data_IF_899480854128
#
_entry.id   IF_899480854128
#
_cell.length_a   1.000
_cell.length_b   1.000
_cell.length_c   1.000
_cell.angle_alpha   90.00
_cell.angle_beta   90.00
_cell.angle_gamma   90.00
#
_symmetry.space_group_name_H-M   'P 1'
#
loop_
_entity.id
_entity.type
_entity.pdbx_description
1 polymer ?
#
# COMPACT_ATOMS: atom_id res chain seq x y z
N UNK A 1 -1.57 -36.77 18.98
CA UNK A 1 -2.00 -37.69 17.82
C UNK A 1 -1.25 -38.49 16.89
N UNK A 2 -1.35 -39.46 16.47
CA UNK A 2 -0.19 -40.09 15.52
C UNK A 2 -1.31 -40.21 13.84
N UNK A 3 0.02 -39.60 13.08
CA UNK A 3 -0.09 -38.97 11.31
C UNK A 3 -1.43 -39.60 11.17
N UNK A 4 -2.01 -40.90 11.15
CA UNK A 4 -2.80 -41.50 10.51
C UNK A 4 -4.45 -40.74 11.48
N UNK A 5 -4.21 -40.84 12.48
CA UNK A 5 -5.66 -40.25 13.15
C UNK A 5 -6.03 -38.85 13.01
N UNK A 6 -5.07 -37.60 12.63
CA UNK A 6 -4.87 -36.78 12.01
C UNK A 6 -6.07 -36.78 10.63
N UNK A 7 -5.18 -37.42 9.62
CA UNK A 7 -5.73 -37.54 8.04
C UNK A 7 -6.75 -38.22 8.15
N UNK A 8 -7.57 -39.48 9.17
CA UNK A 8 -8.84 -39.58 9.24
C UNK A 8 -9.74 -38.41 9.53
N UNK A 9 -9.34 -37.52 10.69
CA UNK A 9 -10.58 -36.29 11.47
C UNK A 9 -10.31 -35.56 10.11
N UNK A 10 -9.40 -35.07 8.89
CA UNK A 10 -9.32 -34.34 8.29
C UNK A 10 -10.10 -34.93 7.10
N UNK A 11 -10.21 -36.18 6.43
CA UNK A 11 -10.95 -36.55 5.17
C UNK A 11 -12.23 -36.77 5.91
N UNK A 12 -12.78 -36.67 7.31
CA UNK A 12 -13.95 -37.34 7.92
C UNK A 12 -14.64 -35.21 8.08
N UNK A 13 -14.10 -34.28 8.03
CA UNK A 13 -14.55 -32.74 8.15
C UNK A 13 -14.71 -32.90 6.66
N UNK A 14 -13.76 -33.18 5.69
CA UNK A 14 -14.05 -32.62 4.12
C UNK A 14 -15.37 -33.46 3.67
N UNK A 15 -15.15 -34.69 3.98
CA UNK A 15 -16.67 -34.94 3.55
C UNK A 15 -17.89 -34.48 4.44
N UNK A 16 -18.09 -34.00 5.91
CA UNK A 16 -18.97 -32.88 6.32
C UNK A 16 -18.78 -31.45 5.75
N UNK A 17 -17.93 -30.67 4.91
CA UNK A 17 -17.98 -29.85 4.21
C UNK A 17 -19.35 -30.21 3.20
N UNK A 18 -18.65 -31.09 2.38
CA UNK A 18 -19.84 -31.22 1.51
C UNK A 18 -21.38 -32.05 1.03
N UNK A 19 -21.49 -32.35 2.66
CA UNK A 19 -22.53 -32.56 3.04
C UNK A 19 -23.28 -31.07 3.37
N UNK A 20 -22.82 -29.87 4.07
CA UNK A 20 -23.34 -29.17 4.34
C UNK A 20 -24.18 -28.50 3.89
N UNK A 21 -24.82 -27.89 4.24
CA UNK A 21 -25.99 -26.97 3.63
C UNK A 21 -25.72 -25.66 3.51
N UNK A 22 -25.52 -24.94 4.47
CA UNK A 22 -25.15 -23.59 4.26
C UNK A 22 -23.95 -23.44 4.62
N UNK A 23 -23.56 -21.75 4.17
CA UNK A 23 -21.86 -21.64 4.05
C UNK A 23 -21.70 -21.44 5.57
N UNK A 24 -22.28 -20.93 6.52
CA UNK A 24 -21.66 -20.86 7.92
C UNK A 24 -21.02 -22.11 8.11
N UNK A 25 -21.63 -23.06 8.03
CA UNK A 25 -21.08 -24.91 8.76
C UNK A 25 -19.83 -25.06 7.71
N UNK A 26 -20.02 -24.91 6.35
CA UNK A 26 -19.06 -25.17 5.42
C UNK A 26 -17.77 -24.23 6.01
N UNK A 27 -17.95 -23.35 6.71
CA UNK A 27 -16.56 -22.13 6.94
C UNK A 27 -15.98 -22.80 8.23
N UNK A 28 -17.19 -23.41 9.18
CA UNK A 28 -16.23 -23.82 10.72
C UNK A 28 -15.70 -25.11 10.09
N UNK A 29 -16.08 -26.34 9.55
CA UNK A 29 -15.47 -27.67 9.15
C UNK A 29 -14.47 -27.17 8.36
N UNK A 30 -14.46 -26.52 7.52
CA UNK A 30 -13.00 -26.06 6.67
C UNK A 30 -12.09 -25.34 7.55
N UNK A 31 -12.10 -24.51 8.54
CA UNK A 31 -11.77 -23.86 9.94
C UNK A 31 -10.56 -24.92 10.84
N UNK A 32 -11.85 -26.43 11.44
CA UNK A 32 -11.18 -27.15 11.87
C UNK A 32 -10.01 -28.14 11.22
N UNK A 33 -10.36 -27.95 9.53
CA UNK A 33 -9.48 -28.59 8.91
C UNK A 33 -8.23 -28.06 8.85
N UNK A 34 -7.77 -26.69 8.59
CA UNK A 34 -6.81 -25.38 9.06
C UNK A 34 -5.84 -25.83 10.07
N UNK A 35 -6.73 -25.76 11.30
CA UNK A 35 -6.42 -25.86 12.65
C UNK A 35 -5.70 -26.96 12.58
N UNK A 36 -6.62 -28.60 12.08
CA UNK A 36 -5.05 -29.86 12.52
C UNK A 36 -4.43 -29.78 11.13
N UNK A 37 -4.34 -29.13 10.52
CA UNK A 37 -3.00 -28.86 9.48
C UNK A 37 -2.40 -28.06 10.13
N UNK A 38 -2.56 -27.28 10.81
CA UNK A 38 -1.66 -25.98 11.14
C UNK A 38 -0.44 -26.89 12.58
N UNK A 39 -1.59 -26.90 13.36
CA UNK A 39 -0.77 -27.74 14.86
C UNK A 39 -0.31 -28.83 14.85
N UNK A 40 -0.69 -30.09 13.86
CA UNK A 40 -0.17 -31.14 13.29
C UNK A 40 1.23 -31.49 13.14
N UNK A 41 1.72 -29.94 12.34
CA UNK A 41 2.85 -29.79 11.69
C UNK A 41 3.75 -30.99 11.03
N UNK A 42 2.86 -31.41 10.27
CA UNK A 42 3.10 -32.82 9.78
C UNK A 42 3.33 -32.32 8.40
N UNK A 43 4.53 -32.52 7.33
CA UNK A 43 4.87 -31.74 6.20
C UNK A 43 4.24 -32.41 5.16
N UNK A 44 3.97 -33.59 5.16
CA UNK A 44 2.85 -34.04 3.81
C UNK A 44 1.90 -33.69 3.80
N UNK A 45 1.28 -33.24 5.05
CA UNK A 45 -0.73 -33.08 5.38
C UNK A 45 -0.50 -31.59 5.41
N UNK A 46 0.35 -30.78 4.98
CA UNK A 46 0.70 -28.88 4.38
C UNK A 46 -0.10 -29.24 3.16
N UNK A 47 -0.27 -29.87 2.20
CA UNK A 47 -0.39 -29.77 0.83
C UNK A 47 -1.43 -29.06 0.75
N UNK A 48 -1.61 -28.23 0.36
CA UNK A 48 -2.76 -27.13 -0.24
C UNK A 48 -3.40 -26.18 0.90
N UNK A 49 -3.00 -26.06 1.60
CA UNK A 49 -3.52 -25.11 3.25
C UNK A 49 -3.70 -23.96 2.13
N UNK A 50 -3.10 -23.64 1.34
CA UNK A 50 -3.44 -22.82 0.37
C UNK A 50 -4.81 -22.43 -0.43
N UNK A 51 -5.37 -23.39 -0.85
CA UNK A 51 -6.37 -23.98 -1.26
C UNK A 51 -7.48 -23.64 0.01
N UNK A 52 -7.43 -24.18 1.02
CA UNK A 52 -8.43 -24.61 2.15
C UNK A 52 -8.28 -23.13 2.64
N UNK A 53 -6.90 -22.31 2.94
CA UNK A 53 -7.89 -20.51 3.31
C UNK A 53 -8.29 -19.69 2.29
N UNK A 54 -8.40 -19.96 0.93
CA UNK A 54 -9.58 -19.69 0.01
C UNK A 54 -10.47 -20.14 0.20
N UNK A 55 -10.81 -21.59 0.20
CA UNK A 55 -11.89 -22.06 1.20
C UNK A 55 -13.11 -21.37 2.09
N UNK A 56 -11.99 -21.24 2.69
CA UNK A 56 -11.99 -20.60 4.37
C UNK A 56 -12.67 -19.42 4.05
N UNK A 57 -12.33 -18.66 3.40
CA UNK A 57 -12.47 -16.99 2.84
C UNK A 57 -13.83 -17.08 2.36
N UNK A 58 -13.73 -17.79 0.99
CA UNK A 58 -14.90 -18.03 0.35
C UNK A 58 -16.35 -18.21 1.68
N UNK A 59 -16.43 -18.84 2.06
CA UNK A 59 -17.26 -19.89 2.99
C UNK A 59 -17.71 -18.57 4.13
N UNK A 60 -16.46 -18.15 4.40
CA UNK A 60 -16.88 -17.51 6.04
C UNK A 60 -17.65 -15.90 5.70
N UNK A 61 -16.74 -15.62 4.41
CA UNK A 61 -17.48 -14.43 3.87
C UNK A 61 -19.60 -14.49 3.32
N UNK A 62 -19.30 -15.47 2.77
CA UNK A 62 -20.74 -15.77 1.77
C UNK A 62 -21.70 -16.55 3.34
N UNK A 63 -21.57 -16.75 4.56
CA UNK A 63 -21.98 -17.46 5.38
C UNK A 63 -22.68 -16.07 6.25
N UNK A 64 -22.36 -14.55 5.84
CA UNK A 64 -23.37 -13.91 6.48
C UNK A 64 -24.36 -13.22 5.46
N UNK A 65 -24.02 -13.61 4.37
CA UNK A 65 -25.48 -13.63 3.44
C UNK A 65 -26.52 -14.48 3.76
N UNK A 66 -26.44 -15.38 4.42
CA UNK A 66 -26.76 -16.59 4.77
C UNK A 66 -27.94 -16.73 6.57
N UNK A 67 -27.40 -15.29 6.96
CA UNK A 67 -27.54 -15.13 8.34
C UNK A 67 -27.97 -13.81 8.72
N UNK A 68 -29.47 -13.99 9.47
CA UNK A 68 -30.37 -13.24 10.06
C UNK A 68 -29.41 -11.98 10.44
N UNK A 69 -30.37 -10.58 10.33
CA UNK A 69 -29.89 -9.80 10.99
C UNK A 69 -29.59 -8.95 12.05
N UNK A 70 -28.64 -8.61 12.60
CA UNK A 70 -27.51 -8.42 13.95
C UNK A 70 -27.17 -9.80 14.41
N UNK A 71 -27.15 -10.78 14.15
CA UNK A 71 -26.28 -12.62 14.37
C UNK A 71 -24.86 -12.34 14.25
N UNK A 72 -24.29 -11.74 13.66
CA UNK A 72 -22.76 -12.09 13.43
C UNK A 72 -21.76 -10.54 13.28
N UNK A 73 -20.54 -10.50 14.26
CA UNK A 73 -19.69 -9.20 13.56
C UNK A 73 -18.82 -9.92 12.62
N UNK A 74 -18.29 -9.44 11.67
CA UNK A 74 -17.43 -9.99 10.84
C UNK A 74 -16.23 -9.52 11.54
N UNK A 75 -15.53 -10.98 11.96
CA UNK A 75 -14.00 -10.42 12.40
C UNK A 75 -13.36 -10.50 11.59
N UNK A 76 -12.60 -9.61 10.92
CA UNK A 76 -11.56 -9.53 9.87
C UNK A 76 -9.79 -10.16 10.49
N UNK A 77 -10.12 -10.38 11.83
CA UNK A 77 -8.77 -11.00 12.30
C UNK A 77 -8.49 -12.14 12.05
N UNK A 78 -9.56 -13.20 12.33
CA UNK A 78 -9.65 -14.72 11.12
C UNK A 78 -9.30 -14.86 10.12
N UNK A 79 -9.70 -13.97 9.35
CA UNK A 79 -8.99 -14.40 7.98
C UNK A 79 -7.42 -13.92 7.99
N UNK A 80 -6.98 -13.07 8.64
CA UNK A 80 -6.02 -12.39 8.75
C UNK A 80 -4.70 -13.29 9.17
N UNK A 81 -4.98 -14.17 10.08
CA UNK A 81 -4.15 -15.07 11.28
C UNK A 81 -3.93 -16.25 9.98
N UNK A 82 -4.91 -16.84 9.23
CA UNK A 82 -4.49 -17.87 8.11
C UNK A 82 -3.52 -16.94 7.43
N UNK A 83 -3.99 -15.70 7.05
CA UNK A 83 -3.34 -14.97 5.52
C UNK A 83 -1.58 -15.11 5.86
N UNK A 84 -1.54 -14.65 7.09
CA UNK A 84 0.07 -14.37 7.90
C UNK A 84 0.53 -15.55 8.06
N UNK A 85 0.42 -16.72 7.98
CA UNK A 85 1.02 -17.80 7.58
C UNK A 85 1.96 -18.08 6.40
N UNK A 86 1.13 -17.45 4.86
CA UNK A 86 2.11 -17.55 4.25
C UNK A 86 3.39 -16.56 3.61
N UNK A 87 4.44 -16.94 2.75
CA UNK A 87 5.11 -15.97 2.34
C UNK A 87 4.38 -14.49 1.49
N UNK A 88 5.20 -13.40 1.47
CA UNK A 88 5.14 -12.45 0.70
C UNK A 88 3.85 -12.38 -0.70
N UNK A 89 4.68 -13.42 -1.91
CA UNK A 89 4.08 -13.64 -2.60
C UNK A 89 2.63 -14.62 -3.04
N UNK A 90 1.92 -15.42 -1.71
CA UNK A 90 1.45 -16.07 -1.47
C UNK A 90 -0.08 -15.07 -1.03
N UNK A 91 0.89 -14.28 0.37
CA UNK A 91 0.24 -13.28 0.97
C UNK A 91 -0.43 -12.29 0.27
N UNK A 92 0.22 -11.69 -0.85
CA UNK A 92 -0.52 -10.61 -1.19
C UNK A 92 -1.83 -11.39 -2.44
N UNK A 93 -1.34 -12.46 -2.73
CA UNK A 93 -2.36 -13.12 -3.53
C UNK A 93 -3.54 -13.46 -2.99
N UNK A 94 -3.48 -14.13 -1.75
CA UNK A 94 -4.77 -14.31 -0.58
C UNK A 94 -5.31 -13.11 -0.18
N UNK A 95 -4.81 -12.04 -0.24
CA UNK A 95 -5.09 -10.63 0.21
C UNK A 95 -6.11 -10.10 -1.14
N UNK A 96 -5.87 -9.83 -2.39
CA UNK A 96 -5.95 -9.73 -3.71
C UNK A 96 -7.40 -10.71 -3.80
N UNK A 97 -7.41 -11.78 -3.46
CA UNK A 97 -8.68 -12.80 -3.56
C UNK A 97 -9.58 -11.93 -2.05
N UNK A 98 -9.18 -12.14 -0.70
CA UNK A 98 -10.27 -11.70 0.03
C UNK A 98 -10.95 -10.13 -0.45
N UNK A 99 -10.33 -9.29 -0.83
CA UNK A 99 -10.63 -8.00 -0.78
C UNK A 99 -11.72 -7.99 -2.06
N UNK A 100 -11.25 -8.88 -3.07
CA UNK A 100 -12.39 -9.00 -4.43
C UNK A 100 -13.52 -9.70 -3.81
N UNK A 101 -13.41 -11.10 -3.06
CA UNK A 101 -14.66 -11.29 -2.41
C UNK A 101 -15.74 -10.70 -1.42
N UNK A 102 -14.83 -9.57 -1.17
CA UNK A 102 -15.74 -8.58 0.14
C UNK A 102 -16.51 -7.90 -0.66
N UNK A 103 -15.61 -7.03 -1.64
CA UNK A 103 -16.43 -6.61 -2.68
C UNK A 103 -17.64 -6.82 -3.38
N UNK A 104 -17.68 -7.98 -3.53
CA UNK A 104 -18.24 -9.04 -4.33
C UNK A 104 -19.71 -9.32 -3.65
N UNK A 105 -19.56 -9.31 -2.35
CA UNK A 105 -20.48 -9.46 -1.25
C UNK A 105 -20.86 -8.43 -0.52
N UNK A 106 -20.72 -6.91 -0.72
CA UNK A 106 -20.98 -5.85 -0.50
C UNK A 106 -20.57 -5.17 1.02
N UNK A 107 -19.26 -6.34 1.53
CA UNK A 107 -18.74 -5.46 2.61
C UNK A 107 -17.48 -4.49 2.43
N UNK A 108 -18.01 -3.31 2.19
CA UNK A 108 -16.98 -1.97 1.37
C UNK A 108 -16.11 -1.65 2.73
N UNK A 109 -16.80 -1.86 3.95
CA UNK A 109 -16.25 -1.00 5.09
C UNK A 109 -15.45 -1.85 5.89
N UNK A 110 -15.49 -3.16 5.31
CA UNK A 110 -13.92 -4.26 5.98
C UNK A 110 -13.17 -3.97 4.92
N UNK A 111 -13.25 -3.70 3.05
CA UNK A 111 -12.54 -3.77 2.47
C UNK A 111 -11.12 -2.75 2.98
N UNK A 112 -11.02 -1.72 3.68
CA UNK A 112 -10.50 -0.93 4.15
C UNK A 112 -9.16 -1.36 4.69
N UNK A 113 -9.40 -2.69 6.12
CA UNK A 113 -8.61 -3.30 6.48
C UNK A 113 -7.51 -4.24 5.68
N UNK A 114 -8.36 -5.14 4.66
CA UNK A 114 -7.48 -5.79 3.82
C UNK A 114 -6.69 -5.69 2.94
N UNK A 115 -7.06 -3.76 2.32
CA UNK A 115 -6.37 -2.86 1.30
C UNK A 115 -4.92 -2.40 1.92
N UNK A 116 -5.61 -2.09 3.78
CA UNK A 116 -3.75 -2.11 4.42
C UNK A 116 -3.16 -3.21 4.66
N UNK A 117 -3.20 -4.03 4.67
CA UNK A 117 -2.16 -5.48 5.07
C UNK A 117 -1.84 -5.63 3.64
N UNK A 118 -2.36 -5.31 2.16
CA UNK A 118 -1.80 -5.44 0.73
C UNK A 118 -1.09 -4.50 0.80
N UNK A 119 -1.57 -3.25 0.85
CA UNK A 119 -0.22 -1.88 0.79
C UNK A 119 1.05 -2.45 1.38
N UNK A 120 1.06 -2.97 2.52
CA UNK A 120 2.20 -3.41 3.43
C UNK A 120 2.86 -4.74 2.81
N UNK A 121 2.28 -5.34 2.34
CA UNK A 121 2.69 -6.90 1.50
C UNK A 121 3.49 -6.54 0.10
N UNK A 122 2.76 -5.51 -0.34
CA UNK A 122 2.95 -5.41 -1.79
C UNK A 122 4.76 -4.23 -1.49
N UNK A 123 4.63 -3.68 -0.52
CA UNK A 123 5.69 -2.75 -0.24
C UNK A 123 7.27 -3.65 0.05
N UNK A 124 6.70 -4.57 0.62
CA UNK A 124 7.88 -5.34 0.93
C UNK A 124 7.97 -6.93 0.63
N UNK A 125 7.33 -6.73 -0.95
CA UNK A 125 7.70 -7.39 -1.84
C UNK A 125 8.60 -6.80 -2.68
N UNK A 126 7.81 -5.43 -3.03
CA UNK A 126 8.67 -4.51 -4.03
C UNK A 126 10.54 -4.46 -3.33
N UNK A 127 10.19 -3.95 -2.06
CA UNK A 127 11.73 -4.06 -1.02
C UNK A 127 12.46 -5.01 -1.44
N UNK A 128 11.72 -6.27 -1.14
CA UNK A 128 13.31 -7.85 -1.39
C UNK A 128 13.50 -7.88 -2.99
N UNK A 129 12.39 -7.82 -4.10
CA UNK A 129 12.61 -7.85 -5.42
C UNK A 129 13.10 -6.39 -6.12
N UNK A 130 14.06 -5.56 -5.08
CA UNK A 130 14.38 -4.54 -5.39
C UNK A 130 15.13 -4.36 -6.78
N UNK A 131 14.67 -3.49 -7.57
CA UNK A 131 15.25 -3.29 -9.10
C UNK A 131 15.20 -1.52 -9.77
N UNK A 132 16.10 -1.25 -10.00
CA UNK A 132 16.31 0.05 -10.57
C UNK A 132 14.89 0.46 -11.21
N UNK A 133 14.43 -0.39 -12.07
CA UNK A 133 13.55 -0.06 -13.16
C UNK A 133 12.40 0.17 -11.94
N UNK A 134 12.06 -0.10 -10.88
CA UNK A 134 10.40 0.03 -9.83
C UNK A 134 11.07 1.10 -9.02
N UNK A 135 11.94 1.65 -9.06
CA UNK A 135 12.30 3.04 -7.63
C UNK A 135 11.29 3.89 -7.67
N UNK A 136 10.43 4.31 -8.96
CA UNK A 136 9.04 5.38 -9.05
C UNK A 136 8.37 4.07 -8.22
N UNK A 137 7.96 3.04 -8.31
CA UNK A 137 7.07 1.95 -8.33
C UNK A 137 6.94 2.03 -6.46
N UNK A 138 8.30 1.40 -6.11
CA UNK A 138 8.45 1.71 -5.20
C UNK A 138 8.74 3.30 -3.85
N UNK A 139 8.72 4.14 -4.68
CA UNK A 139 8.51 5.46 -3.92
C UNK A 139 7.09 5.81 -3.39
N UNK A 140 6.22 5.22 -5.08
CA UNK A 140 5.25 5.49 -4.66
C UNK A 140 4.47 4.30 -3.30
N UNK A 141 4.79 3.44 -3.63
CA UNK A 141 3.52 2.42 -2.73
C UNK A 141 4.44 2.78 -0.91
N UNK A 142 5.86 3.62 -0.73
CA UNK A 142 6.56 4.25 -0.07
C UNK A 142 5.45 4.89 0.89
N UNK A 143 5.05 5.80 0.04
CA UNK A 143 4.82 7.04 0.22
C UNK A 143 2.57 6.72 0.43
N UNK A 144 2.39 5.56 0.31
CA UNK A 144 0.61 5.35 0.58
C UNK A 144 1.02 4.25 1.86
N UNK A 145 2.10 3.94 2.22
CA UNK A 145 2.56 3.24 3.31
C UNK A 145 2.50 3.97 4.80
N UNK A 146 3.28 4.74 4.46
CA UNK A 146 3.51 5.58 5.99
C UNK A 146 3.31 7.44 5.13
N UNK A 147 2.77 8.28 6.47
CA UNK A 147 2.62 9.60 5.99
C UNK A 147 4.45 10.18 6.48
N UNK A 148 5.04 9.64 7.02
CA UNK A 148 6.52 10.25 7.33
C UNK A 148 7.16 9.64 5.59
N UNK A 149 7.20 8.95 5.27
CA UNK A 149 7.54 9.21 3.60
C UNK A 149 6.83 10.17 2.99
N UNK A 150 5.66 10.52 2.80
CA UNK A 150 5.05 11.57 2.28
C UNK A 150 6.13 13.18 2.69
N UNK A 151 6.21 13.31 3.52
CA UNK A 151 7.23 14.68 4.45
C UNK A 151 8.67 14.09 3.83
N UNK A 152 9.43 12.84 3.77
CA UNK A 152 10.58 12.59 3.07
C UNK A 152 10.43 12.71 1.20
N UNK A 153 9.56 12.47 1.03
CA UNK A 153 8.99 13.21 -0.74
C UNK A 153 9.15 14.36 -1.28
N UNK A 154 8.42 14.96 -0.18
CA UNK A 154 8.42 16.70 -0.37
C UNK A 154 9.77 17.19 -0.27
N UNK A 155 10.20 16.93 1.12
CA UNK A 155 11.81 16.88 1.57
C UNK A 155 12.65 16.86 0.00
N UNK A 156 12.62 15.38 -0.26
CA UNK A 156 13.36 15.00 -1.43
C UNK A 156 13.29 16.00 -2.82
N UNK A 157 11.95 16.35 -2.83
CA UNK A 157 11.81 17.39 -4.09
C UNK A 157 12.09 18.77 -3.63
N UNK A 158 12.05 18.67 -2.39
CA UNK A 158 12.69 20.55 -2.26
C UNK A 158 14.40 20.47 -2.38
N UNK A 159 15.04 19.58 -2.02
CA UNK A 159 16.16 19.10 -1.87
C UNK A 159 16.46 18.79 -3.95
N UNK A 160 16.27 18.39 -4.12
CA UNK A 160 15.95 18.48 -5.93
C UNK A 160 15.52 19.66 -6.35
N UNK A 161 15.03 20.57 -6.25
CA UNK A 161 15.14 21.80 -6.53
C UNK A 161 15.66 23.31 -5.79
N UNK A 162 16.44 22.17 -4.73
CA UNK A 162 17.39 23.10 -4.66
C UNK A 162 18.73 23.10 -5.05
N UNK A 163 19.29 22.03 -5.63
CA UNK A 163 20.36 21.15 -6.62
C UNK A 163 20.36 22.03 -7.69
N UNK A 164 18.87 21.91 -8.38
CA UNK A 164 18.12 22.48 -10.28
C UNK A 164 18.57 24.08 -10.12
N UNK A 165 18.17 24.68 -8.78
CA UNK A 165 18.55 26.37 -8.69
C UNK A 165 19.75 26.88 -8.25
N UNK A 166 20.58 25.78 -8.85
CA UNK A 166 22.24 26.31 -7.63
C UNK A 166 22.46 27.52 -9.20
N UNK A 167 23.55 28.25 -8.93
CA UNK A 167 23.92 29.24 -10.37
C UNK A 167 24.53 28.27 -10.91
N UNK A 168 24.50 28.55 -12.36
CA UNK A 168 25.18 27.48 -13.38
C UNK A 168 26.59 28.10 -13.17
N UNK A 169 27.56 27.28 -13.75
CA UNK A 169 29.01 27.70 -13.55
C UNK A 169 29.31 28.51 -15.19
N UNK A 170 29.13 27.85 -16.31
CA UNK A 170 28.43 28.74 -17.42
C UNK A 170 27.30 29.22 -17.94
N UNK A 171 27.07 29.87 -18.78
CA UNK A 171 26.10 30.85 -19.18
C UNK A 171 25.66 29.74 -19.88
N UNK A 172 25.75 29.08 -20.98
CA UNK A 172 24.77 28.12 -21.69
C UNK A 172 24.70 26.71 -20.64
N UNK A 173 24.41 26.65 -19.67
CA UNK A 173 24.07 25.52 -18.97
C UNK A 173 22.48 26.63 -17.86
N UNK A 174 22.64 27.52 -18.09
CA UNK A 174 21.59 28.51 -17.10
C UNK A 174 20.21 28.63 -17.40
N UNK A 175 19.50 27.16 -16.67
CA UNK A 175 17.99 27.19 -17.08
C UNK A 175 17.17 28.37 -16.54
N UNK A 176 17.52 29.01 -15.02
CA UNK A 176 16.81 30.00 -14.62
C UNK A 176 17.97 31.07 -14.67
N UNK A 177 16.99 32.25 -14.18
CA UNK A 177 17.97 33.79 -13.64
C UNK A 177 17.09 33.86 -12.19
N UNK A 178 17.93 33.60 -11.23
CA UNK A 178 17.51 33.58 -9.78
C UNK A 178 17.98 35.05 -9.04
N UNK A 179 16.70 35.31 -8.98
CA UNK A 179 16.80 36.60 -7.80
C UNK A 179 16.67 36.78 -6.39
N UNK A 180 17.35 36.73 -5.51
CA UNK A 180 17.42 36.16 -4.17
C UNK A 180 17.00 37.38 -3.23
N UNK A 181 16.06 37.41 -2.46
CA UNK A 181 15.48 38.42 -2.02
C UNK A 181 16.34 37.72 -0.61
N UNK A 182 17.02 38.56 0.51
CA UNK A 182 17.38 39.02 1.20
C UNK A 182 16.68 38.35 2.85
N UNK A 183 16.99 36.98 2.95
CA UNK A 183 16.73 36.10 4.09
C UNK A 183 17.24 36.05 5.54
N UNK A 184 18.78 35.77 4.36
CA UNK A 184 19.36 35.17 5.96
C UNK A 184 21.00 35.89 5.21
N UNK A 185 21.68 36.16 6.44
CA UNK A 185 23.46 36.86 5.97
C UNK A 185 24.30 35.62 5.87
N UNK A 186 23.47 33.79 6.05
CA UNK A 186 24.35 32.60 5.71
C UNK A 186 23.94 32.60 3.98
N UNK A 187 24.53 32.31 3.01
CA UNK A 187 24.38 32.01 1.84
C UNK A 187 23.71 31.13 1.51
N UNK A 188 23.92 29.74 2.23
CA UNK A 188 23.43 28.47 1.87
C UNK A 188 22.28 28.40 2.32
N UNK A 189 21.87 29.15 3.48
CA UNK A 189 20.38 29.60 4.45
C UNK A 189 19.66 29.89 3.33
N UNK A 190 20.01 31.20 3.20
CA UNK A 190 19.35 32.28 2.29
C UNK A 190 19.15 31.52 1.12
N UNK A 191 19.98 30.79 0.23
CA UNK A 191 19.21 29.90 -1.05
C UNK A 191 18.23 29.13 -1.11
N UNK A 192 18.60 28.05 0.29
CA UNK A 192 17.03 27.48 0.70
C UNK A 192 16.03 27.73 1.25
N UNK A 193 16.10 29.13 1.68
CA UNK A 193 14.84 30.01 2.07
C UNK A 193 14.56 30.42 1.01
N UNK A 194 14.51 31.02 -0.01
CA UNK A 194 14.43 31.21 -1.08
C UNK A 194 13.77 30.11 -2.25
N UNK A 195 14.72 29.15 -2.31
CA UNK A 195 13.90 27.85 -2.60
C UNK A 195 12.41 27.29 -2.24
N UNK A 196 12.58 28.16 -0.60
CA UNK A 196 10.97 26.94 0.06
C UNK A 196 10.01 28.47 -0.41
N UNK A 197 10.41 29.53 -0.32
CA UNK A 197 9.81 30.53 -0.71
C UNK A 197 8.82 30.21 -2.16
N UNK A 198 9.76 30.37 -2.65
CA UNK A 198 9.62 29.73 -4.52
C UNK A 198 8.58 28.57 -4.28
N UNK A 199 9.01 27.21 -3.94
CA UNK A 199 8.20 26.00 -3.56
C UNK A 199 6.57 26.36 -3.02
N UNK A 200 6.48 27.30 -2.17
CA UNK A 200 5.11 27.41 -1.72
C UNK A 200 4.31 28.64 -2.50
N UNK A 201 5.07 29.45 -3.67
CA UNK A 201 4.52 30.10 -4.38
C UNK A 201 4.74 31.78 -3.16
N UNK A 202 5.42 32.16 -2.32
CA UNK A 202 4.95 33.45 -1.47
C UNK A 202 5.97 34.17 -2.96
N UNK A 203 5.02 35.31 -2.66
CA UNK A 203 5.06 36.12 -3.59
C UNK A 203 6.45 37.10 -3.20
N UNK A 204 7.32 37.10 -3.52
CA UNK A 204 8.52 38.13 -3.39
C UNK A 204 8.88 38.61 -4.76
N UNK A 205 9.32 39.88 -4.79
CA UNK A 205 9.21 40.95 -5.61
C UNK A 205 10.69 41.49 -5.73
N UNK A 206 11.47 40.85 -6.53
CA UNK A 206 11.59 39.79 -8.13
C UNK A 206 11.25 38.37 -7.15
N UNK A 207 10.44 37.54 -8.49
CA UNK A 207 10.15 36.33 -8.64
C UNK A 207 11.31 35.85 -8.39
N UNK A 208 12.22 34.44 -7.23
CA UNK A 208 13.23 33.53 -7.24
C UNK A 208 13.79 32.88 -8.30
N UNK A 209 12.87 32.44 -9.71
CA UNK A 209 13.08 31.95 -10.57
C UNK A 209 12.69 32.03 -11.68
N UNK A 210 13.52 32.80 -12.61
CA UNK A 210 12.40 32.53 -14.12
C UNK A 210 13.05 31.80 -14.96
N UNK A 211 12.35 31.39 -15.54
CA UNK A 211 13.03 30.57 -16.76
C UNK A 211 13.62 31.46 -18.42
N UNK A 212 15.11 31.24 -18.36
CA UNK A 212 15.83 31.72 -19.45
C UNK A 212 15.74 31.05 -20.99
N UNK A 213 15.22 29.86 -20.69
CA UNK A 213 15.17 29.08 -21.77
C UNK A 213 13.85 28.41 -22.28
N UNK A 214 13.39 27.91 -23.06
CA UNK A 214 12.14 26.80 -23.81
C UNK A 214 12.53 25.40 -22.51
N UNK A 215 13.37 24.94 -22.51
CA UNK A 215 14.04 24.02 -22.03
C UNK A 215 13.81 24.19 -20.46
N UNK A 216 14.15 25.15 -19.97
CA UNK A 216 13.55 25.77 -18.43
C UNK A 216 12.18 25.58 -18.01
N UNK A 217 12.08 26.18 -18.80
CA UNK A 217 10.02 26.49 -19.27
C UNK A 217 9.61 25.03 -18.96
N UNK A 218 9.88 24.14 -20.15
CA UNK A 218 9.29 23.04 -19.89
C UNK A 218 9.64 22.18 -18.28
N UNK A 219 10.91 22.34 -18.50
CA UNK A 219 11.35 21.68 -17.03
C UNK A 219 10.35 22.25 -15.61
N UNK A 220 10.51 23.37 -16.15
CA UNK A 220 9.56 24.16 -14.76
C UNK A 220 7.65 23.36 -14.77
N UNK A 221 7.01 23.47 -15.90
CA UNK A 221 6.08 22.86 -15.72
C UNK A 221 6.02 21.21 -15.37
N UNK A 222 6.82 20.39 -16.35
CA UNK A 222 6.94 18.95 -15.93
C UNK A 222 7.21 18.65 -14.29
N UNK A 223 8.21 19.65 -13.62
CA UNK A 223 8.30 19.75 -12.03
C UNK A 223 7.06 19.76 -11.73
N UNK A 224 6.04 20.91 -11.81
CA UNK A 224 5.03 21.37 -11.17
C UNK A 224 4.20 20.17 -11.37
N UNK A 225 4.34 19.38 -12.74
CA UNK A 225 3.01 18.55 -13.04
C UNK A 225 3.69 17.17 -11.79
N UNK A 226 5.01 17.11 -12.07
CA UNK A 226 4.83 16.15 -10.95
C UNK A 226 4.60 16.22 -9.66
N UNK A 227 4.53 17.05 -9.09
CA UNK A 227 4.68 17.66 -7.88
C UNK A 227 2.72 17.03 -7.23
N UNK A 228 2.54 18.04 -8.41
CA UNK A 228 0.96 17.69 -8.12
C UNK A 228 0.38 16.05 -8.51
N UNK A 229 0.68 15.33 -9.17
CA UNK A 229 0.50 14.09 -9.63
C UNK A 229 1.50 13.14 -8.38
N UNK A 230 1.85 13.21 -8.01
CA UNK A 230 2.56 12.58 -6.58
C UNK A 230 1.66 13.34 -5.31
N UNK A 231 2.37 14.52 -5.39
CA UNK A 231 2.19 15.16 -3.41
C UNK A 231 0.42 15.16 -3.19
N UNK A 232 -0.14 16.22 -4.26
CA UNK A 232 -1.73 15.93 -4.25
C UNK A 232 -2.50 14.45 -4.43
N UNK A 233 -2.36 14.16 -5.38
CA UNK A 233 -3.24 12.77 -5.63
C UNK A 233 -2.95 11.10 -4.18
N UNK A 234 -1.63 11.96 -3.76
CA UNK A 234 -1.14 10.57 -1.99
C UNK A 234 -1.83 11.50 -1.09
N UNK A 235 -1.86 12.91 -1.15
CA UNK A 235 -2.37 13.61 0.02
C UNK A 235 -3.86 13.72 -0.29
N UNK A 236 -4.59 13.81 -1.14
CA UNK A 236 -6.21 13.10 -0.84
C UNK A 236 -6.43 11.76 -1.07
N UNK A 237 -5.78 10.70 -1.79
CA UNK A 237 -5.72 9.35 -1.18
C UNK A 237 -5.80 9.02 0.40
N UNK A 238 -4.59 9.65 0.83
CA UNK A 238 -4.46 9.77 2.91
C UNK A 238 -5.63 10.36 2.98
N UNK A 239 -6.05 11.09 2.96
CA UNK A 239 -7.46 12.04 3.41
C UNK A 239 -8.31 11.17 3.13
N UNK A 240 -9.09 10.91 2.18
CA UNK A 240 -9.96 9.70 1.88
C UNK A 240 -9.97 8.35 2.94
N UNK A 241 -8.83 8.11 3.13
CA UNK A 241 -8.77 6.88 4.04
C UNK A 241 -8.59 6.94 5.27
N UNK A 242 -8.83 8.79 5.41
CA UNK A 242 -8.55 8.62 6.78
C UNK A 242 -9.71 9.42 7.30
N UNK A 243 -10.57 10.28 6.43
CA UNK A 243 -11.91 10.91 6.76
C UNK A 243 -12.99 9.50 6.42
N UNK A 244 -12.82 8.72 5.47
CA UNK A 244 -13.69 8.23 5.24
C UNK A 244 -14.63 8.95 4.25
N UNK A 245 -13.74 10.22 3.26
CA UNK A 245 -14.83 10.72 2.15
C UNK A 245 -14.83 10.11 1.13
#
# INVERSE_FOLDING_TARGET
MNKTQILSLISDEQKQVSLANDFGEKADRINNILQLKIESNIQDIKNDIYIDVKRFVNFYINSFEDKQFNYDVFDELKISEYINLFEVKQKCSLLHYTIRHLKTVGFEEKVSFFESQLRACEFHRELKEFSIKNIFKLIYLATVYNNLTILFAILLCIMVKVVVYLPAPFKWMELYEIHYSKLNNNPVLNHVGNVLLSFFEVKTNPSFAEPVTFVGSVLFVLGKCFFIIIVVNILIDQLKTRFKI
#
